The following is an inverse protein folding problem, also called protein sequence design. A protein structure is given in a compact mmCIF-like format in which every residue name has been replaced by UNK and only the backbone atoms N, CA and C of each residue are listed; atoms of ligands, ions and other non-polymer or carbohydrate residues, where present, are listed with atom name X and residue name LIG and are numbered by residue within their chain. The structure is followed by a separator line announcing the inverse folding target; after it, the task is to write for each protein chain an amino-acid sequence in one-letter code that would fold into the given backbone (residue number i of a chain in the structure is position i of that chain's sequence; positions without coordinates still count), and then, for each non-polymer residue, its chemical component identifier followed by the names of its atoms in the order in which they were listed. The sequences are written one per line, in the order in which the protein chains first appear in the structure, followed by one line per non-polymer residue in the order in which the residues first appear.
data_IF_481591622848
#
_entry.id   IF_481591622848
#
_cell.length_a   1.000
_cell.length_b   1.000
_cell.length_c   1.000
_cell.angle_alpha   90.00
_cell.angle_beta   90.00
_cell.angle_gamma   90.00
#
_symmetry.space_group_name_H-M   'P 1'
#
loop_
_entity.id
_entity.type
_entity.pdbx_description
1 polymer ?
#
# COMPACT_ATOMS: atom_id res chain seq x y z
N UNK A 1 -25.17 -4.30 -4.17
CA UNK A 1 -24.30 -5.58 -4.52
C UNK A 1 -22.81 -5.36 -4.72
N UNK A 2 -21.92 -5.28 -3.60
CA UNK A 2 -20.75 -4.78 -3.51
C UNK A 2 -19.55 -5.80 -3.96
N UNK A 3 -19.73 -6.77 -4.56
CA UNK A 3 -18.58 -7.76 -4.99
C UNK A 3 -19.16 -8.36 -5.87
N UNK A 4 -18.06 -8.05 -7.22
CA UNK A 4 -18.47 -8.62 -8.21
C UNK A 4 -17.50 -10.02 -8.81
N UNK A 5 -16.72 -10.05 -8.15
CA UNK A 5 -15.34 -10.83 -8.05
C UNK A 5 -15.76 -12.25 -7.12
N UNK A 6 -15.82 -12.98 -7.86
CA UNK A 6 -15.76 -14.97 -6.52
C UNK A 6 -14.73 -15.08 -5.47
N UNK A 7 -13.42 -14.54 -6.12
CA UNK A 7 -12.23 -14.32 -5.42
C UNK A 7 -12.28 -13.76 -3.98
N UNK A 8 -13.03 -12.47 -4.09
CA UNK A 8 -13.18 -11.43 -3.29
C UNK A 8 -14.53 -11.49 -2.00
N UNK A 9 -15.25 -12.40 -2.60
CA UNK A 9 -16.14 -13.31 -1.76
C UNK A 9 -15.54 -14.55 -1.12
N UNK A 10 -15.19 -15.24 -1.37
CA UNK A 10 -14.14 -16.49 -1.10
C UNK A 10 -13.42 -15.63 -0.24
N UNK A 11 -12.62 -14.50 0.24
CA UNK A 11 -11.39 -14.46 1.00
C UNK A 11 -12.54 -13.67 1.92
N UNK A 12 -13.51 -12.95 1.63
CA UNK A 12 -14.27 -12.86 2.67
C UNK A 12 -14.89 -13.79 3.62
N UNK A 13 -14.98 -14.58 3.10
CA UNK A 13 -15.70 -16.03 3.84
C UNK A 13 -14.45 -16.86 4.66
N UNK A 14 -13.69 -16.94 4.12
CA UNK A 14 -13.19 -17.59 4.86
C UNK A 14 -11.99 -16.74 5.98
N UNK A 15 -11.93 -15.23 6.17
CA UNK A 15 -11.87 -14.43 7.00
C UNK A 15 -13.36 -14.57 8.10
N UNK A 16 -14.22 -14.34 7.63
CA UNK A 16 -15.50 -14.58 8.78
C UNK A 16 -15.70 -16.17 9.24
N UNK A 17 -15.45 -17.04 8.97
CA UNK A 17 -15.69 -18.48 8.89
C UNK A 17 -15.57 -19.09 10.32
N UNK A 18 -14.03 -17.94 10.74
CA UNK A 18 -12.94 -18.83 11.62
C UNK A 18 -11.70 -19.60 10.89
N UNK A 19 -12.13 -19.83 9.92
CA UNK A 19 -11.17 -20.51 8.98
C UNK A 19 -9.65 -21.05 9.56
N UNK A 20 -8.97 -19.43 10.06
CA UNK A 20 -7.91 -19.47 10.16
C UNK A 20 -7.12 -19.37 11.74
N UNK A 21 -8.72 -19.08 13.01
CA UNK A 21 -8.33 -19.15 13.90
C UNK A 21 -9.19 -19.65 14.58
N UNK A 22 -9.76 -21.28 14.49
CA UNK A 22 -10.59 -21.78 15.50
C UNK A 22 -11.00 -21.72 16.98
N UNK A 23 -9.96 -21.48 17.45
CA UNK A 23 -10.08 -20.74 19.19
C UNK A 23 -10.89 -19.94 19.24
N UNK A 24 -10.65 -18.80 18.48
CA UNK A 24 -11.08 -17.44 18.29
C UNK A 24 -11.59 -16.96 17.38
N UNK A 25 -12.93 -17.51 16.72
CA UNK A 25 -13.31 -17.29 15.10
C UNK A 25 -13.76 -15.84 15.02
N UNK A 26 -13.59 -14.89 15.99
CA UNK A 26 -14.13 -13.86 15.91
C UNK A 26 -13.07 -13.14 16.01
N UNK A 27 -11.57 -13.44 15.66
CA UNK A 27 -10.38 -12.39 16.30
C UNK A 27 -10.42 -11.72 15.02
N UNK A 28 -10.83 -12.06 14.30
CA UNK A 28 -10.38 -11.54 12.62
C UNK A 28 -11.69 -10.38 12.10
N UNK A 29 -12.76 -10.87 12.71
CA UNK A 29 -14.16 -9.31 13.09
C UNK A 29 -13.81 -7.97 12.98
N UNK A 30 -12.74 -7.40 13.42
CA UNK A 30 -12.57 -5.44 12.81
C UNK A 30 -12.18 -5.96 11.76
N UNK A 31 -11.48 -6.40 10.77
CA UNK A 31 -10.96 -6.68 9.32
C UNK A 31 -12.32 -6.51 8.83
N UNK A 32 -13.21 -7.64 9.03
CA UNK A 32 -14.60 -7.35 7.87
C UNK A 32 -15.24 -6.47 8.37
N UNK A 33 -15.09 -5.85 9.49
CA UNK A 33 -15.87 -4.46 10.26
C UNK A 33 -15.65 -3.28 8.86
N UNK A 34 -14.37 -3.05 9.36
CA UNK A 34 -13.46 -1.85 9.03
C UNK A 34 -14.08 -2.27 7.15
N UNK A 35 -13.47 -3.13 6.70
CA UNK A 35 -14.41 -3.47 5.15
C UNK A 35 -15.69 -3.24 4.64
N UNK A 36 -16.12 -3.73 5.66
CA UNK A 36 -17.99 -3.51 5.03
C UNK A 36 -18.70 -2.77 5.84
N UNK A 37 -18.85 -2.86 7.60
CA UNK A 37 -19.73 -2.14 8.00
C UNK A 37 -19.58 -0.80 7.88
N UNK A 38 -18.65 -0.07 7.44
CA UNK A 38 -18.66 1.63 7.13
C UNK A 38 -18.55 2.16 5.63
N UNK A 39 -18.39 1.13 5.10
CA UNK A 39 -18.05 0.94 3.51
C UNK A 39 -16.42 0.64 3.05
N UNK A 40 -16.43 0.21 1.93
CA UNK A 40 -14.88 0.37 1.07
C UNK A 40 -14.38 1.31 1.02
N UNK A 41 -14.26 2.85 2.01
CA UNK A 41 -13.74 3.78 1.63
C UNK A 41 -12.41 4.26 1.18
N UNK A 42 -11.76 3.29 1.00
CA UNK A 42 -10.40 3.22 0.44
C UNK A 42 -10.26 1.94 -0.89
N UNK A 43 -11.53 1.74 -1.31
CA UNK A 43 -11.61 0.43 -2.49
C UNK A 43 -10.75 -0.73 -2.59
N UNK A 44 -10.54 -1.18 -1.21
CA UNK A 44 -9.46 -2.41 -0.93
C UNK A 44 -10.14 -3.19 -2.10
N UNK A 45 -11.69 -3.50 -1.66
CA UNK A 45 -11.92 -4.32 -2.16
C UNK A 45 -12.53 -4.50 -3.82
N UNK A 46 -12.66 -3.18 -4.02
CA UNK A 46 -13.17 -2.63 -5.61
C UNK A 46 -11.83 -3.51 -6.14
N UNK A 47 -10.54 -2.58 -6.02
CA UNK A 47 -9.14 -2.46 -6.43
C UNK A 47 -8.19 -4.40 -6.23
N UNK A 48 -9.15 -5.01 -5.66
CA UNK A 48 -8.33 -6.19 -5.02
C UNK A 48 -8.05 -7.19 -6.58
N UNK A 49 -9.31 -7.60 -7.19
CA UNK A 49 -9.06 -7.87 -8.70
C UNK A 49 -7.76 -7.13 -9.78
N UNK A 50 -7.30 -5.65 -9.53
CA UNK A 50 -6.35 -5.51 -10.12
C UNK A 50 -4.95 -5.71 -9.96
N UNK A 51 -5.52 -5.65 -8.06
CA UNK A 51 -3.79 -6.05 -7.36
C UNK A 51 -3.26 -7.33 -7.63
N UNK A 52 -4.26 -8.45 -7.86
CA UNK A 52 -3.45 -9.47 -8.13
C UNK A 52 -3.70 -9.70 -9.43
N UNK A 53 -3.49 -8.94 -10.10
CA UNK A 53 -3.28 -9.39 -11.80
C UNK A 53 -1.89 -8.29 -11.98
N UNK A 54 -1.23 -7.38 -11.15
CA UNK A 54 -0.23 -6.88 -10.63
C UNK A 54 0.64 -7.67 -10.28
N UNK A 55 0.30 -8.28 -9.28
CA UNK A 55 0.84 -9.13 -8.40
C UNK A 55 1.72 -10.56 -9.17
N UNK A 56 0.66 -10.77 -10.24
CA UNK A 56 1.46 -11.98 -11.08
C UNK A 56 2.58 -11.34 -11.96
N UNK A 57 2.41 -10.12 -12.27
CA UNK A 57 3.57 -9.47 -13.17
C UNK A 57 4.83 -9.10 -12.38
N UNK A 58 4.57 -8.64 -11.24
CA UNK A 58 5.51 -8.71 -10.66
C UNK A 58 6.57 -9.73 -10.07
N UNK A 59 5.62 -11.09 -9.68
CA UNK A 59 5.98 -12.37 -10.00
C UNK A 59 6.69 -12.92 -10.99
N UNK A 60 6.10 -12.94 -12.17
CA UNK A 60 7.21 -13.00 -13.14
C UNK A 60 8.33 -12.34 -13.37
N UNK A 61 7.91 -11.00 -13.53
CA UNK A 61 9.12 -10.22 -13.24
C UNK A 61 10.88 -10.51 -12.55
N UNK A 62 10.28 -10.60 -10.96
CA UNK A 62 11.16 -11.34 -9.88
C UNK A 62 11.68 -12.57 -10.34
N UNK A 63 10.86 -13.09 -11.14
CA UNK A 63 11.40 -14.74 -11.60
C UNK A 63 12.80 -14.41 -12.78
N UNK A 64 13.00 -13.32 -13.26
CA UNK A 64 14.15 -12.73 -13.92
C UNK A 64 14.64 -11.63 -13.42
N UNK A 65 15.91 -12.28 -13.11
CA UNK A 65 16.75 -11.51 -12.07
C UNK A 65 17.29 -10.43 -13.22
N UNK A 66 17.33 -9.87 -14.12
CA UNK A 66 18.56 -9.22 -14.89
C UNK A 66 17.24 -7.97 -15.07
N UNK A 67 16.29 -8.40 -15.36
CA UNK A 67 14.82 -7.41 -15.50
C UNK A 67 14.30 -6.93 -14.30
N UNK A 68 14.43 -7.51 -13.04
CA UNK A 68 14.18 -7.54 -11.84
C UNK A 68 15.16 -6.21 -11.51
N UNK A 69 16.59 -6.34 -11.35
CA UNK A 69 17.62 -5.03 -11.36
C UNK A 69 17.70 -4.04 -11.96
N UNK A 70 17.14 -4.22 -13.55
CA UNK A 70 17.29 -3.20 -14.28
C UNK A 70 16.18 -2.15 -13.56
N UNK A 71 15.00 -2.73 -13.76
CA UNK A 71 14.00 -1.80 -12.87
C UNK A 71 14.12 -1.41 -11.24
N UNK A 72 14.80 -1.93 -10.20
CA UNK A 72 15.28 -1.77 -9.26
C UNK A 72 16.46 -0.46 -9.05
N UNK A 73 17.33 -0.56 -10.05
CA UNK A 73 18.40 0.63 -10.50
C UNK A 73 17.21 1.98 -10.90
N UNK A 74 16.70 1.73 -12.00
CA UNK A 74 16.26 2.73 -12.42
C UNK A 74 14.89 3.29 -11.68
N UNK A 75 14.59 2.57 -10.46
CA UNK A 75 13.71 3.03 -9.15
C UNK A 75 14.54 3.77 -8.09
N UNK A 76 15.43 3.15 -8.16
CA UNK A 76 16.71 3.71 -7.08
C UNK A 76 16.43 5.61 -7.86
N UNK A 77 17.07 5.36 -9.34
CA UNK A 77 17.59 6.54 -9.39
C UNK A 77 16.63 7.68 -9.59
N UNK A 78 15.29 6.81 -10.19
CA UNK A 78 13.93 7.78 -9.77
C UNK A 78 13.75 8.41 -8.19
N UNK A 79 14.34 7.87 -7.30
CA UNK A 79 13.81 7.74 -6.14
C UNK A 79 14.12 9.37 -5.24
N UNK A 80 14.98 9.83 -6.21
CA UNK A 80 15.89 11.48 -5.14
C UNK A 80 14.57 12.46 -5.40
N UNK A 81 13.38 12.18 -6.38
CA UNK A 81 12.02 12.80 -6.10
C UNK A 81 10.94 12.74 -4.71
N UNK A 82 11.37 11.51 -4.09
CA UNK A 82 10.61 11.22 -3.26
C UNK A 82 10.98 11.85 -1.66
N UNK A 83 12.45 12.75 -2.08
CA UNK A 83 13.09 12.88 -0.54
C UNK A 83 12.17 13.44 0.17
N UNK A 84 12.35 13.53 1.51
CA UNK A 84 11.84 13.99 2.58
C UNK A 84 12.39 15.87 2.48
N UNK A 85 13.22 16.17 2.66
CA UNK A 85 14.28 16.92 2.03
C UNK A 85 13.64 18.07 1.68
N UNK A 86 13.45 17.57 0.09
CA UNK A 86 12.98 18.24 -1.20
C UNK A 86 11.38 18.31 -0.73
N UNK A 87 10.58 17.58 -0.17
CA UNK A 87 9.09 17.58 0.14
C UNK A 87 8.96 18.64 0.99
N UNK A 88 10.06 18.79 2.35
CA UNK A 88 9.72 19.61 3.43
C UNK A 88 10.36 21.38 2.51
N UNK A 89 10.94 21.44 1.85
CA UNK A 89 11.17 22.15 1.56
C UNK A 89 10.41 23.03 0.16
N UNK A 90 9.77 22.12 -0.30
CA UNK A 90 8.33 22.53 -1.16
C UNK A 90 7.58 23.34 -0.08
N UNK A 91 7.37 22.58 0.98
CA UNK A 91 6.19 22.96 1.78
C UNK A 91 6.66 24.57 2.04
N UNK A 92 7.49 24.21 3.16
CA UNK A 92 8.34 25.49 3.38
C UNK A 92 8.09 26.82 2.80
N UNK A 93 8.23 26.55 1.17
CA UNK A 93 8.46 27.72 0.10
C UNK A 93 6.93 27.77 -0.28
N UNK A 94 6.20 26.82 -0.58
CA UNK A 94 5.12 27.10 -1.42
C UNK A 94 3.81 27.09 -0.31
N UNK A 95 4.03 26.84 0.87
CA UNK A 95 2.72 27.01 1.61
C UNK A 95 2.74 27.29 2.83
N UNK A 96 3.93 26.92 3.67
CA UNK A 96 4.05 27.53 4.85
C UNK A 96 4.73 29.38 4.55
N UNK A 97 5.59 29.46 3.89
CA UNK A 97 6.30 30.95 3.42
C UNK A 97 7.58 31.09 4.14
N UNK A 98 8.16 29.93 4.54
CA UNK A 98 8.78 30.61 5.83
C UNK A 98 10.14 30.10 5.07
N UNK A 99 11.14 30.67 5.77
CA UNK A 99 12.29 30.61 5.36
C UNK A 99 13.34 29.42 6.44
N UNK A 100 14.12 28.92 5.85
CA UNK A 100 15.17 28.04 6.58
C UNK A 100 16.30 28.99 7.65
N UNK A 101 16.06 28.32 8.58
CA UNK A 101 16.48 28.99 9.85
C UNK A 101 17.92 27.48 10.29
N UNK A 102 19.12 28.32 9.80
CA UNK A 102 20.39 27.59 9.73
C UNK A 102 20.77 27.20 11.42
N UNK A 103 20.90 26.18 11.67
CA UNK A 103 21.20 25.44 13.31
C UNK A 103 22.88 25.62 12.64
N UNK A 104 23.25 26.66 13.54
CA UNK A 104 24.99 26.13 14.02
C UNK A 104 25.04 25.17 14.65
N UNK A 105 25.82 23.68 13.85
CA UNK A 105 26.53 23.48 14.39
C UNK A 105 27.92 23.40 15.81
N UNK A 106 27.81 23.02 16.38
CA UNK A 106 28.75 23.24 17.98
C UNK A 106 30.11 22.32 17.14
N UNK A 107 31.30 23.51 17.20
CA UNK A 107 32.40 22.91 16.83
C UNK A 107 33.16 21.93 17.11
#
# INVERSE_FOLDING_TARGET
MLFRSAETRAALELISSGYFNRAQPNIYSPIIDTLLKNGDHYMHLADLTSYLAADEQVQKLYANPDEWARKAILNIAGAGKFSSDRTIAEYARAIWHTPPCPVNEPA
#
